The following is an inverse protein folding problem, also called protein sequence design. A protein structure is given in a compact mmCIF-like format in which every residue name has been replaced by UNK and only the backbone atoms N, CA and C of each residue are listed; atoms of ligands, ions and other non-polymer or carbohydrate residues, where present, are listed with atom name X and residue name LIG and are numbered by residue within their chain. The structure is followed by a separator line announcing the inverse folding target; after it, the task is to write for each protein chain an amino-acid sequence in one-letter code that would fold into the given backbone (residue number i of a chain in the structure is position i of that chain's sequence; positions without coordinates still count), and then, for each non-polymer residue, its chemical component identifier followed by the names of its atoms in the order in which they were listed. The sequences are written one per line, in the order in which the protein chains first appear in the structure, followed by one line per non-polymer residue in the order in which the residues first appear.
data_IF_865871320790
#
_entry.id   IF_865871320790
#
_cell.length_a   1.000
_cell.length_b   1.000
_cell.length_c   1.000
_cell.angle_alpha   90.00
_cell.angle_beta   90.00
_cell.angle_gamma   90.00
#
_symmetry.space_group_name_H-M   'P 1'
#
loop_
_entity.id
_entity.type
_entity.pdbx_description
1 polymer ?
#
# COMPACT_ATOMS: atom_id res chain seq x y z
N UNK A 1 0.68 0.23 -10.01
CA UNK A 1 0.54 -0.65 -10.42
C UNK A 1 -0.58 -0.20 -10.71
N UNK A 2 -1.23 -0.58 -11.97
CA UNK A 2 -2.96 -0.36 -12.41
C UNK A 2 -2.95 -1.49 -13.42
N UNK A 3 -4.10 -1.98 -12.90
CA UNK A 3 -4.43 -3.34 -13.71
C UNK A 3 -5.65 -3.37 -14.37
N UNK A 4 -6.01 -3.77 -15.18
CA UNK A 4 -7.76 -4.28 -15.89
C UNK A 4 -8.60 -4.63 -14.91
N UNK A 5 -9.61 -4.63 -14.88
CA UNK A 5 -10.36 -5.48 -13.46
C UNK A 5 -10.43 -6.96 -13.93
N UNK A 6 -10.19 -7.98 -13.12
CA UNK A 6 -10.29 -9.68 -14.05
C UNK A 6 -9.55 -9.90 -13.12
N UNK A 7 -8.54 -9.28 -12.30
CA UNK A 7 -7.66 -10.32 -11.00
C UNK A 7 -8.05 -9.62 -9.92
N UNK A 8 -7.65 -10.88 -9.18
CA UNK A 8 -8.31 -9.93 -7.10
C UNK A 8 -7.05 -9.41 -6.74
N UNK A 9 -7.63 -8.12 -5.93
CA UNK A 9 -6.44 -7.32 -5.19
C UNK A 9 -5.66 -7.99 -4.36
N UNK A 10 -5.54 -9.18 -3.46
CA UNK A 10 -4.49 -9.53 -2.91
C UNK A 10 -3.53 -10.56 -4.26
N UNK A 11 -3.60 -10.87 -4.93
CA UNK A 11 -2.72 -11.55 -6.50
C UNK A 11 -2.18 -10.43 -6.93
N UNK A 12 -2.59 -9.05 -7.35
CA UNK A 12 -2.46 -7.90 -7.77
C UNK A 12 -1.17 -7.51 -6.49
N UNK A 13 -1.22 -7.57 -5.09
CA UNK A 13 -0.80 -6.46 -4.19
C UNK A 13 0.85 -7.80 -3.86
N UNK A 14 0.60 -8.87 -4.13
CA UNK A 14 1.26 -10.13 -4.19
C UNK A 14 2.46 -10.10 -5.40
N UNK A 15 1.68 -9.80 -6.71
CA UNK A 15 2.92 -9.60 -7.67
C UNK A 15 3.70 -8.09 -7.44
N UNK A 16 2.76 -6.87 -7.25
CA UNK A 16 3.83 -5.89 -6.89
C UNK A 16 4.61 -6.14 -5.55
N UNK A 17 4.26 -6.59 -4.80
CA UNK A 17 5.37 -6.96 -3.67
C UNK A 17 6.38 -7.88 -4.01
N UNK A 18 6.37 -8.81 -4.68
CA UNK A 18 7.24 -9.59 -5.59
C UNK A 18 8.32 -8.69 -6.48
N UNK A 19 7.93 -7.76 -6.85
CA UNK A 19 8.52 -6.79 -7.77
C UNK A 19 9.60 -5.72 -7.21
N UNK A 20 8.73 -5.47 -6.02
CA UNK A 20 9.38 -4.43 -5.45
C UNK A 20 10.24 -5.40 -3.99
N UNK A 21 10.43 -6.69 -4.10
CA UNK A 21 11.54 -7.44 -2.78
C UNK A 21 12.37 -7.72 -4.30
N UNK A 22 12.57 -7.82 -5.40
CA UNK A 22 13.72 -8.32 -6.29
C UNK A 22 14.31 -6.92 -6.70
N UNK A 23 13.40 -5.79 -6.66
CA UNK A 23 14.19 -4.37 -7.11
C UNK A 23 15.05 -4.19 -5.66
N UNK A 24 14.85 -4.50 -4.74
CA UNK A 24 15.01 -3.97 -3.33
C UNK A 24 16.04 -5.12 -2.68
N UNK A 25 16.11 -6.02 -3.34
CA UNK A 25 16.40 -7.75 -2.92
C UNK A 25 18.15 -7.60 -1.95
N UNK A 26 18.79 -6.63 -2.35
CA UNK A 26 20.41 -6.49 -1.57
C UNK A 26 20.22 -5.50 -0.34
N UNK A 27 18.55 -4.92 -0.06
CA UNK A 27 18.54 -4.26 1.05
C UNK A 27 17.68 -5.09 2.32
N UNK A 28 17.26 -6.33 1.33
CA UNK A 28 16.78 -7.24 2.69
C UNK A 28 17.14 -7.78 3.69
N UNK A 29 17.01 -8.17 4.91
CA UNK A 29 17.12 -8.88 5.47
C UNK A 29 17.10 -10.26 5.17
N UNK A 30 18.54 -10.77 5.36
CA UNK A 30 18.59 -12.13 5.45
C UNK A 30 17.71 -13.36 5.89
N UNK A 31 17.26 -14.13 5.54
CA UNK A 31 16.59 -14.61 5.88
C UNK A 31 15.02 -14.52 6.18
N UNK A 32 14.64 -13.15 6.34
CA UNK A 32 13.45 -12.88 6.34
C UNK A 32 11.84 -13.54 5.47
N UNK A 33 11.21 -13.65 6.37
CA UNK A 33 10.63 -14.12 5.93
C UNK A 33 8.71 -13.34 5.64
N UNK A 34 8.01 -13.54 5.20
CA UNK A 34 6.59 -12.59 4.91
C UNK A 34 5.86 -13.63 3.87
N UNK A 35 4.31 -13.09 3.98
CA UNK A 35 3.32 -13.17 3.06
C UNK A 35 4.06 -13.95 1.93
N UNK A 36 4.02 -15.27 1.23
CA UNK A 36 3.96 -15.72 0.02
C UNK A 36 3.03 -16.56 -0.71
N UNK A 37 1.69 -15.93 -0.56
CA UNK A 37 0.39 -16.53 -0.65
C UNK A 37 -0.58 -15.21 -1.23
N UNK A 38 -1.56 -15.70 -1.66
CA UNK A 38 -2.72 -14.56 -2.01
C UNK A 38 -3.53 -14.91 -0.46
N UNK A 39 -3.93 -15.41 -0.28
CA UNK A 39 -4.53 -15.71 1.07
C UNK A 39 -4.03 -15.78 1.94
N UNK A 40 -2.11 -15.26 2.42
CA UNK A 40 -2.11 -14.78 3.28
C UNK A 40 -2.02 -12.69 3.19
N UNK A 41 -2.16 -12.53 1.95
CA UNK A 41 -1.83 -11.03 1.92
C UNK A 41 -3.36 -10.53 2.02
N UNK A 42 -4.39 -10.86 1.46
CA UNK A 42 -5.76 -11.25 1.75
C UNK A 42 -5.64 -10.71 3.69
N UNK A 43 -5.51 -11.82 3.92
CA UNK A 43 -5.79 -11.95 5.66
C UNK A 43 -5.19 -10.62 6.38
N UNK A 44 -4.09 -10.21 5.99
CA UNK A 44 -3.23 -8.78 6.46
C UNK A 44 -4.03 -7.78 5.62
N UNK A 45 -5.04 -7.58 4.81
CA UNK A 45 -5.84 -6.12 4.12
C UNK A 45 -6.83 -6.04 5.06
N UNK A 46 -6.96 -5.06 5.38
CA UNK A 46 -8.17 -5.05 5.98
C UNK A 46 -9.30 -3.52 4.99
N UNK A 47 -10.31 -3.89 5.07
CA UNK A 47 -11.54 -3.04 4.16
C UNK A 47 -11.56 -1.42 4.48
N UNK A 48 -11.65 -0.17 3.90
CA UNK A 48 -11.79 1.24 4.62
C UNK A 48 -12.52 1.84 3.16
N UNK A 49 -13.20 2.68 3.86
CA UNK A 49 -13.55 3.50 2.95
C UNK A 49 -12.98 4.65 2.10
N UNK A 50 -13.42 5.36 1.18
CA UNK A 50 -13.10 6.11 0.09
C UNK A 50 -12.18 7.31 0.66
N UNK A 51 -12.82 7.65 1.53
CA UNK A 51 -11.90 8.59 2.59
C UNK A 51 -10.80 8.67 3.21
N UNK A 52 -10.40 7.71 3.69
CA UNK A 52 -9.85 6.79 4.47
C UNK A 52 -8.22 6.38 3.38
N UNK A 53 -9.15 6.20 2.35
CA UNK A 53 -8.02 5.55 1.61
C UNK A 53 -7.39 7.01 0.74
N UNK A 54 -8.13 8.30 0.46
CA UNK A 54 -7.09 9.26 0.52
C UNK A 54 -6.14 9.51 1.01
N UNK A 55 -7.01 9.62 2.79
CA UNK A 55 -5.56 9.80 3.84
C UNK A 55 -4.35 9.03 3.22
N UNK A 56 -4.46 7.43 3.56
CA UNK A 56 -3.24 6.95 3.30
C UNK A 56 -2.64 7.04 1.93
N UNK A 57 -3.43 6.89 1.19
CA UNK A 57 -2.52 7.21 -0.60
C UNK A 57 -1.57 8.13 -0.20
N UNK A 58 -2.36 9.51 0.41
CA UNK A 58 -1.67 10.88 0.39
C UNK A 58 -0.08 10.60 1.49
N UNK A 59 -0.30 9.86 2.74
CA UNK A 59 0.85 9.09 3.76
C UNK A 59 1.60 8.62 3.22
N UNK A 60 1.16 7.45 1.99
CA UNK A 60 2.75 6.80 1.48
C UNK A 60 2.97 7.22 0.36
N UNK A 61 2.77 8.36 0.08
CA UNK A 61 3.19 9.13 -0.78
C UNK A 61 4.18 10.00 -0.69
N UNK A 62 3.95 10.49 1.09
CA UNK A 62 4.62 11.78 1.17
C UNK A 62 5.29 11.69 2.46
N UNK A 63 5.37 10.75 3.03
CA UNK A 63 6.07 10.45 4.36
C UNK A 63 7.06 8.69 4.02
N UNK A 64 8.09 8.44 4.42
CA UNK A 64 9.51 7.79 5.01
C UNK A 64 8.30 6.83 5.65
N UNK A 65 8.47 5.70 5.71
CA UNK A 65 7.93 4.64 6.47
C UNK A 65 9.20 4.24 7.59
N UNK A 66 10.51 4.57 7.46
CA UNK A 66 11.72 4.29 7.99
C UNK A 66 11.97 5.33 9.21
N UNK A 67 11.56 6.19 8.47
CA UNK A 67 12.04 7.94 8.74
C UNK A 67 10.77 8.79 8.84
N UNK A 68 9.93 8.63 9.40
CA UNK A 68 8.76 9.48 9.07
C UNK A 68 9.06 11.19 9.68
N UNK A 69 9.89 11.16 10.25
CA UNK A 69 9.89 13.04 10.43
C UNK A 69 11.18 13.44 9.08
N UNK A 70 11.70 12.83 8.85
CA UNK A 70 12.38 13.27 7.81
C UNK A 70 12.43 14.32 6.64
N UNK A 71 10.79 14.17 6.61
CA UNK A 71 10.44 15.36 5.71
C UNK A 71 9.14 14.92 5.08
N UNK A 72 8.72 16.12 3.97
CA UNK A 72 7.60 15.68 4.08
C UNK A 72 7.64 16.22 2.14
N UNK A 73 7.13 15.05 1.59
CA UNK A 73 7.02 16.16 0.05
C UNK A 73 6.05 16.63 0.07
N UNK A 74 5.53 17.37 -0.76
CA UNK A 74 4.23 18.16 -1.56
C UNK A 74 3.23 17.56 -1.14
N UNK A 75 2.61 17.60 0.19
CA UNK A 75 1.46 16.90 0.73
C UNK A 75 -0.16 17.20 0.05
N UNK A 76 -0.05 18.50 -0.21
CA UNK A 76 -0.96 19.09 -1.16
C UNK A 76 -1.43 18.71 -2.72
N UNK A 77 -0.17 18.66 -3.05
CA UNK A 77 -0.33 18.16 -4.60
C UNK A 77 -0.28 16.41 -4.60
N UNK A 78 0.18 15.48 -3.45
CA UNK A 78 -0.32 14.01 -3.39
C UNK A 78 -1.82 14.32 -2.52
N UNK A 79 -2.47 14.96 -2.06
CA UNK A 79 -3.66 14.81 -1.52
C UNK A 79 -4.69 14.55 -3.10
N UNK A 80 -3.90 15.61 -3.90
CA UNK A 80 -4.96 16.17 -4.56
C UNK A 80 -4.54 15.10 -5.86
N UNK A 81 -3.64 14.23 -6.00
CA UNK A 81 -3.40 13.15 -7.24
C UNK A 81 -4.19 12.02 -5.94
N UNK A 82 -4.41 11.59 -5.01
CA UNK A 82 -4.70 10.51 -4.28
C UNK A 82 -6.34 10.61 -4.19
N UNK A 83 -7.09 12.08 -4.16
CA UNK A 83 -8.59 11.97 -5.12
C UNK A 83 -8.39 11.90 -6.14
N UNK A 84 -8.12 12.27 -7.12
CA UNK A 84 -8.10 11.76 -8.48
C UNK A 84 -8.03 10.16 -8.83
N UNK A 85 -7.48 9.72 -7.94
CA UNK A 85 -7.40 8.05 -8.23
C UNK A 85 -8.30 7.23 -7.73
N UNK A 86 -8.73 8.48 -6.63
CA UNK A 86 -10.32 7.28 -6.15
C UNK A 86 -11.26 7.78 -6.91
N UNK A 87 -11.68 8.88 -7.41
CA UNK A 87 -12.13 9.29 -8.27
C UNK A 87 -12.28 8.62 -9.36
N UNK A 88 -11.33 7.93 -9.99
CA UNK A 88 -11.23 7.41 -11.11
C UNK A 88 -11.69 5.99 -11.26
N UNK A 89 -11.30 5.46 -10.02
CA UNK A 89 -12.07 4.25 -9.32
C UNK A 89 -13.50 4.07 -9.17
N UNK A 90 -14.16 5.35 -8.82
CA UNK A 90 -15.62 5.59 -8.66
C UNK A 90 -16.08 5.18 -7.38
N UNK A 91 -17.21 5.82 -6.66
CA UNK A 91 -17.67 5.80 -5.46
C UNK A 91 -18.24 4.87 -4.80
N UNK A 92 -18.17 3.34 -6.15
CA UNK A 92 -18.27 1.89 -5.67
C UNK A 92 -17.17 1.38 -5.41
N UNK A 93 -16.12 1.61 -5.49
CA UNK A 93 -15.07 1.01 -5.37
C UNK A 93 -14.42 0.93 -4.11
N UNK A 94 -14.02 -0.57 -4.19
CA UNK A 94 -13.57 -1.15 -2.86
C UNK A 94 -12.01 -0.95 -2.59
N UNK A 95 -11.87 -0.39 -1.16
CA UNK A 95 -10.49 -0.19 -0.86
C UNK A 95 -10.06 -0.85 0.16
N UNK A 96 -8.55 -1.35 0.23
CA UNK A 96 -7.86 -2.33 0.88
C UNK A 96 -6.36 -1.39 1.38
N UNK A 97 -6.40 -1.66 3.05
CA UNK A 97 -4.97 -1.37 3.26
C UNK A 97 -4.73 -2.41 4.26
N UNK A 98 -3.24 -2.07 4.12
CA UNK A 98 -2.50 -3.05 5.56
C UNK A 98 -2.25 -2.58 6.62
N UNK A 99 -2.52 -1.14 6.85
CA UNK A 99 -2.45 -0.24 7.91
C UNK A 99 -2.92 -0.47 9.08
N UNK A 100 -2.69 -0.55 9.94
CA UNK A 100 -4.02 -0.68 11.26
C UNK A 100 -3.71 0.80 12.13
N UNK A 101 -3.12 1.78 12.19
CA UNK A 101 -3.06 2.64 12.80
C UNK A 101 -2.23 3.82 12.32
N UNK A 102 -2.48 4.96 12.15
CA UNK A 102 -1.42 5.95 11.73
C UNK A 102 -1.23 7.12 12.88
N UNK A 103 -2.06 6.73 14.17
CA UNK A 103 -1.98 8.15 15.16
C UNK A 103 -0.41 8.08 15.80
N UNK A 104 -0.61 9.28 16.31
CA UNK A 104 0.71 9.50 16.70
C UNK A 104 1.83 8.60 17.16
N UNK A 105 3.26 8.49 16.88
CA UNK A 105 4.02 7.92 17.40
C UNK A 105 4.29 5.81 17.40
N UNK A 106 2.72 5.55 17.09
CA UNK A 106 2.73 4.04 17.21
C UNK A 106 2.00 4.08 15.69
N UNK A 107 3.20 3.35 14.71
CA UNK A 107 2.29 3.17 13.09
C UNK A 107 2.02 1.23 13.43
N UNK A 108 1.12 1.04 12.83
CA UNK A 108 0.89 -0.70 13.32
C UNK A 108 0.33 -0.99 12.09
N UNK A 109 0.68 -1.74 11.21
CA UNK A 109 0.58 -2.63 9.82
C UNK A 109 0.46 -4.24 10.36
N UNK A 110 0.02 -4.99 9.46
CA UNK A 110 0.00 -6.58 9.00
C UNK A 110 1.07 -6.21 7.61
N UNK A 111 1.92 -7.47 7.96
CA UNK A 111 2.89 -6.98 6.66
C UNK A 111 2.81 -7.92 5.58
N UNK A 112 3.00 -7.20 4.40
CA UNK A 112 2.51 -7.52 2.93
C UNK A 112 3.71 -8.23 1.84
N UNK A 113 4.77 -7.79 2.83
CA UNK A 113 6.63 -8.16 2.48
C UNK A 113 6.95 -8.57 3.28
N UNK A 114 8.65 -8.90 2.21
CA UNK A 114 9.62 -9.57 3.53
C UNK A 114 10.31 -8.32 4.12
N UNK A 115 10.00 -7.00 3.84
CA UNK A 115 10.78 -5.94 4.07
C UNK A 115 10.15 -5.68 5.46
N UNK A 116 10.99 -5.04 6.40
CA UNK A 116 11.25 -4.18 7.72
C UNK A 116 9.68 -3.38 7.92
N UNK A 117 9.57 -2.61 6.98
CA UNK A 117 8.29 -1.72 6.50
C UNK A 117 7.49 -1.76 5.49
N UNK A 118 6.52 -2.00 5.62
CA UNK A 118 5.71 -1.72 4.27
C UNK A 118 4.41 -1.08 4.47
N UNK A 119 3.96 -0.48 3.80
CA UNK A 119 2.46 0.10 3.66
C UNK A 119 1.85 0.18 2.32
N UNK A 120 0.86 -0.70 2.43
CA UNK A 120 -0.28 -0.59 0.38
C UNK A 120 -1.43 -0.37 0.82
N UNK A 121 -1.84 0.43 0.23
CA UNK A 121 -2.79 0.49 -0.46
C UNK A 121 -3.77 0.53 -1.97
N UNK A 122 -4.59 -0.75 -1.68
CA UNK A 122 -5.35 -0.97 -2.72
C UNK A 122 -6.77 -0.64 -3.51
N UNK A 123 -6.74 -0.49 -4.62
CA UNK A 123 -8.40 -0.20 -4.71
C UNK A 123 -8.95 -0.77 -6.05
N UNK A 124 -10.14 -1.75 -6.02
CA UNK A 124 -10.56 -2.28 -7.41
C UNK A 124 -12.15 -1.59 -7.72
N UNK A 125 -12.28 -1.15 -8.63
CA UNK A 125 -13.28 -0.38 -9.13
C UNK A 125 -13.82 -1.22 -10.23
N UNK A 126 -14.86 -0.81 -11.20
CA UNK A 126 -15.58 -1.71 -12.01
C UNK A 126 -14.54 -1.80 -13.46
N UNK A 127 -13.33 -1.08 -13.59
CA UNK A 127 -12.83 -0.50 -15.04
C UNK A 127 -11.46 -1.63 -14.17
N UNK A 128 -10.70 -1.11 -13.38
CA UNK A 128 -9.70 -1.27 -12.87
C UNK A 128 -9.42 -1.26 -11.23
N UNK A 129 -8.25 -1.81 -11.33
CA UNK A 129 -7.61 -2.09 -10.05
C UNK A 129 -6.19 -1.30 -10.04
N UNK A 130 -6.15 -0.63 -8.59
CA UNK A 130 -4.92 0.14 -8.44
C UNK A 130 -4.47 -0.18 -7.41
N UNK A 131 -2.80 -0.49 -6.95
CA UNK A 131 -1.99 -0.92 -5.99
C UNK A 131 -0.84 0.16 -5.64
N UNK A 132 -0.73 1.12 -4.29
CA UNK A 132 0.10 1.93 -4.19
C UNK A 132 0.76 0.68 -2.65
N UNK A 133 2.11 0.68 -3.38
CA UNK A 133 3.15 0.11 -2.06
C UNK A 133 3.84 1.05 -2.42
N UNK A 134 4.65 0.81 -0.45
CA UNK A 134 5.57 1.67 -0.23
C UNK A 134 6.45 0.41 0.57
N UNK A 135 7.76 0.48 0.67
CA UNK A 135 8.52 -0.69 1.55
C UNK A 135 9.83 0.14 1.97
N UNK A 136 10.44 -0.31 2.89
CA UNK A 136 11.96 0.51 3.94
C UNK A 136 12.44 -0.85 4.72
N UNK A 137 14.10 -0.55 4.54
CA UNK A 137 14.42 -1.07 5.57
C UNK A 137 15.44 0.02 6.67
N UNK A 138 15.42 -0.42 7.68
CA UNK A 138 16.24 0.28 8.51
C UNK A 138 17.54 0.11 8.57
#
# INVERSE_FOLDING_TARGET
MVDEAGGSVPELVRQVAAEAEEAWKQYAVVGAVGPDTPVEIDDALLQIDAKRAVGFLTYLATYDLVFPGSGCRDRTHARRAAERVVRLLGYEAAWYTNIIDLSSGARAWNPVTRHTFDGVVAGTGESFTVVLLQVGED
#
